data_IF_752532852805
#
_entry.id   IF_752532852805
#
_cell.length_a   1.000
_cell.length_b   1.000
_cell.length_c   1.000
_cell.angle_alpha   90.00
_cell.angle_beta   90.00
_cell.angle_gamma   90.00
#
_symmetry.space_group_name_H-M   'P 1'
#
loop_
_entity.id
_entity.type
_entity.pdbx_description
1 polymer ?
#
# COMPACT_ATOMS: atom_id res chain seq x y z
N UNK A 1 35.55 1.99 -11.41
CA UNK A 1 34.55 1.40 -10.37
C UNK A 1 34.23 1.68 -9.00
N UNK A 2 34.81 2.50 -8.41
CA UNK A 2 34.50 2.95 -6.79
C UNK A 2 33.32 3.30 -7.21
N UNK A 3 33.01 4.54 -8.10
CA UNK A 3 31.24 5.25 -8.14
C UNK A 3 30.55 4.69 -8.41
N UNK A 4 30.80 3.32 -9.25
CA UNK A 4 29.63 2.23 -9.18
C UNK A 4 29.49 1.51 -7.97
N UNK A 5 30.27 1.38 -7.38
CA UNK A 5 30.29 0.72 -6.27
C UNK A 5 28.70 1.48 -5.32
N UNK A 6 29.38 2.76 -5.24
CA UNK A 6 28.80 4.12 -4.23
C UNK A 6 27.72 4.57 -4.71
N UNK A 7 27.20 4.42 -6.15
CA UNK A 7 25.66 4.22 -6.46
C UNK A 7 25.29 3.13 -6.39
N UNK A 8 25.66 2.04 -6.55
CA UNK A 8 24.87 0.63 -6.41
C UNK A 8 24.25 0.67 -4.60
N UNK A 9 25.70 1.13 -3.99
CA UNK A 9 24.93 0.83 -2.35
C UNK A 9 24.04 1.42 -2.18
N UNK A 10 24.33 3.51 -2.72
CA UNK A 10 23.24 4.22 -2.67
C UNK A 10 21.71 3.80 -3.15
N UNK A 11 21.48 2.92 -3.96
CA UNK A 11 20.21 2.48 -5.18
C UNK A 11 20.05 1.37 -3.77
N UNK A 12 20.69 0.65 -3.09
CA UNK A 12 20.14 -0.03 -2.58
C UNK A 12 19.68 0.10 -0.79
N UNK A 13 20.39 1.25 -0.62
CA UNK A 13 19.67 1.83 0.77
C UNK A 13 18.44 2.59 0.48
N UNK A 14 17.89 3.55 -0.85
CA UNK A 14 16.80 3.77 -1.06
C UNK A 14 15.90 2.95 -1.01
N UNK A 15 16.52 1.55 -1.64
CA UNK A 15 14.85 0.41 -1.63
C UNK A 15 14.65 0.30 -0.08
N UNK A 16 15.73 -0.03 0.68
CA UNK A 16 15.65 -0.36 1.93
C UNK A 16 14.79 0.43 2.85
N UNK A 17 15.20 1.58 2.49
CA UNK A 17 13.96 2.75 2.96
C UNK A 17 13.13 2.99 2.63
N UNK A 18 12.83 2.62 1.24
CA UNK A 18 11.34 2.16 0.68
C UNK A 18 10.31 1.29 0.80
N UNK A 19 11.41 0.08 1.12
CA UNK A 19 10.47 -0.89 2.02
C UNK A 19 10.33 -1.23 3.10
N UNK A 20 11.06 -0.42 4.08
CA UNK A 20 10.91 -0.12 5.66
C UNK A 20 9.25 0.76 5.79
N UNK A 21 9.24 1.98 4.78
CA UNK A 21 8.31 3.20 4.34
C UNK A 21 6.77 2.13 4.44
N UNK A 22 6.98 1.01 3.17
CA UNK A 22 5.69 0.25 2.70
C UNK A 22 5.16 -0.61 4.18
N UNK A 23 6.56 -1.30 4.57
CA UNK A 23 5.76 -1.92 6.07
C UNK A 23 5.38 -1.06 6.90
N UNK A 24 5.65 -0.01 6.92
CA UNK A 24 4.93 0.73 8.63
C UNK A 24 3.62 1.19 8.13
N UNK A 25 3.53 1.74 6.00
CA UNK A 25 2.58 1.82 6.16
C UNK A 25 1.22 0.78 6.04
N UNK A 26 1.72 -0.64 6.05
CA UNK A 26 1.02 -1.90 6.08
C UNK A 26 0.65 -1.97 7.26
N UNK A 27 1.66 -2.25 8.41
CA UNK A 27 1.03 -2.19 9.81
C UNK A 27 0.05 -1.58 10.36
N UNK A 28 0.48 0.15 10.01
CA UNK A 28 -0.78 1.21 10.47
C UNK A 28 -2.16 0.65 9.64
N UNK A 29 -2.37 0.30 8.45
CA UNK A 29 -3.03 -0.26 7.51
C UNK A 29 -4.17 -1.55 8.75
N UNK A 30 -3.42 -2.97 8.62
CA UNK A 30 -3.90 -3.84 9.65
C UNK A 30 -3.99 -3.33 11.51
N UNK A 31 -3.30 -2.47 11.65
CA UNK A 31 -4.15 -1.81 12.94
C UNK A 31 -5.51 -0.68 12.73
N UNK A 32 -6.15 -0.47 11.55
CA UNK A 32 -7.19 0.24 11.23
C UNK A 32 -7.22 1.62 11.51
N UNK A 33 -5.66 2.47 11.51
CA UNK A 33 -5.16 3.32 11.97
C UNK A 33 -5.06 4.44 10.92
N UNK A 34 -6.24 5.08 10.92
CA UNK A 34 -6.74 5.73 9.51
C UNK A 34 -5.60 7.36 9.84
N UNK A 35 -5.48 7.79 10.67
CA UNK A 35 -4.34 8.78 10.80
C UNK A 35 -2.95 7.91 10.53
N UNK A 36 -2.65 7.59 11.02
CA UNK A 36 -1.21 6.96 10.98
C UNK A 36 -1.20 6.54 9.48
N UNK A 37 -1.86 5.65 8.72
CA UNK A 37 -1.84 5.55 7.20
C UNK A 37 -2.01 6.90 6.55
N UNK A 38 -2.95 7.95 7.00
CA UNK A 38 -2.67 9.29 6.05
C UNK A 38 -1.57 10.02 6.54
N UNK A 39 -0.88 9.82 7.52
CA UNK A 39 0.34 10.79 7.81
C UNK A 39 1.34 10.37 7.02
N UNK A 40 1.94 8.72 6.67
CA UNK A 40 2.44 8.32 5.68
C UNK A 40 2.40 8.62 4.95
N UNK A 41 1.20 9.05 4.01
CA UNK A 41 0.77 9.52 2.58
C UNK A 41 1.36 10.81 1.97
N UNK A 42 1.38 11.00 0.76
CA UNK A 42 1.71 12.71 0.90
C UNK A 42 0.49 13.40 0.68
N UNK A 43 0.54 14.43 0.54
CA UNK A 43 -0.63 15.63 0.54
C UNK A 43 -1.40 15.30 -1.00
N UNK A 44 -0.68 14.94 -1.95
CA UNK A 44 -0.90 14.45 -3.48
C UNK A 44 -1.45 13.40 -3.50
N UNK A 45 -1.46 12.67 -2.63
CA UNK A 45 -1.47 11.33 -2.88
C UNK A 45 -2.48 10.25 -3.33
N UNK A 46 -2.38 9.40 -4.47
CA UNK A 46 -3.59 8.45 -5.44
C UNK A 46 -3.55 7.17 -4.71
N UNK A 47 -4.46 6.96 -4.57
CA UNK A 47 -5.06 4.96 -4.79
C UNK A 47 -6.41 4.70 -6.03
N UNK A 48 -5.59 4.11 -6.80
CA UNK A 48 -6.49 3.10 -7.71
C UNK A 48 -6.49 1.67 -6.81
N UNK A 49 -8.04 1.55 -6.51
CA UNK A 49 -8.53 0.49 -6.18
C UNK A 49 -8.87 -0.81 -7.36
N UNK A 50 -9.02 -1.88 -6.59
CA UNK A 50 -9.68 -3.11 -7.73
C UNK A 50 -10.96 -2.99 -8.13
N UNK A 51 -11.78 -2.36 -7.32
CA UNK A 51 -13.40 -2.17 -8.06
C UNK A 51 -13.62 -0.80 -8.22
N UNK A 52 -14.68 -0.51 -9.33
CA UNK A 52 -15.17 -1.77 -9.94
C UNK A 52 -14.07 -2.24 -10.81
N UNK A 53 -14.93 -3.23 -11.35
CA UNK A 53 -14.07 -3.92 -13.01
C UNK A 53 -14.47 -2.77 -13.86
N UNK A 54 -13.36 -2.97 -15.06
CA UNK A 54 -11.98 -3.39 -15.05
C UNK A 54 -10.84 -2.74 -14.78
N UNK A 55 -11.34 -1.42 -14.24
CA UNK A 55 -9.83 -0.75 -13.57
C UNK A 55 -9.76 -0.40 -12.41
N UNK A 56 -11.04 -0.20 -11.52
CA UNK A 56 -10.99 0.11 -10.40
C UNK A 56 -11.36 1.72 -10.21
N UNK A 57 -11.47 2.03 -9.13
CA UNK A 57 -11.76 3.36 -8.84
C UNK A 57 -10.55 4.27 -8.45
N UNK A 58 -10.66 5.69 -8.99
CA UNK A 58 -9.15 6.36 -8.73
C UNK A 58 -9.32 7.43 -7.90
N UNK A 59 -8.75 7.63 -6.60
CA UNK A 59 -9.10 8.94 -5.79
C UNK A 59 -7.39 9.90 -5.57
N UNK A 60 -8.01 10.72 -5.52
CA UNK A 60 -6.40 11.53 -5.26
C UNK A 60 -6.72 12.62 -4.03
N UNK A 61 -5.63 12.78 -3.19
CA UNK A 61 -6.04 13.96 -2.50
C UNK A 61 -6.08 13.53 -1.04
N UNK A 62 -5.59 13.83 0.15
CA UNK A 62 -6.16 13.45 1.23
C UNK A 62 -7.35 13.38 2.28
N UNK A 63 -8.26 14.09 1.41
CA UNK A 63 -9.42 14.05 1.85
C UNK A 63 -9.94 12.42 1.28
N UNK A 64 -10.13 12.93 -0.43
CA UNK A 64 -10.80 11.37 -0.84
C UNK A 64 -10.03 10.14 -0.30
N UNK A 65 -9.24 10.13 -0.57
CA UNK A 65 -8.09 8.70 0.00
C UNK A 65 -8.46 8.32 1.44
N UNK A 66 -8.44 9.39 2.59
CA UNK A 66 -9.04 8.82 3.71
C UNK A 66 -10.53 8.79 4.11
N UNK A 67 -11.15 9.05 3.06
CA UNK A 67 -12.68 8.69 2.61
C UNK A 67 -13.19 7.13 2.49
N UNK A 68 -12.08 6.28 2.01
CA UNK A 68 -11.69 5.21 1.19
C UNK A 68 -11.30 4.43 2.32
N UNK A 69 -10.20 4.65 3.58
CA UNK A 69 -9.88 3.64 4.72
C UNK A 69 -10.74 3.69 5.60
N UNK A 70 -11.18 4.95 5.75
CA UNK A 70 -12.74 5.02 6.59
C UNK A 70 -13.84 3.67 6.59
N UNK A 71 -14.19 4.45 5.10
CA UNK A 71 -15.63 3.41 4.64
C UNK A 71 -15.11 1.72 4.69
N UNK A 72 -13.84 1.88 4.05
CA UNK A 72 -13.23 0.01 4.34
C UNK A 72 -13.31 -0.46 5.91
N UNK A 73 -12.83 -0.12 6.38
CA UNK A 73 -12.79 -0.56 8.01
C UNK A 73 -14.30 -0.44 8.19
N UNK A 74 -14.67 0.15 8.33
CA UNK A 74 -16.56 0.89 9.11
C UNK A 74 -16.91 -0.52 8.36
N UNK A 75 -17.13 -1.11 7.32
CA UNK A 75 -17.47 -2.05 6.69
C UNK A 75 -16.95 -3.31 6.50
N UNK A 76 -15.73 -3.69 6.70
CA UNK A 76 -15.02 -4.29 6.76
C UNK A 76 -14.08 -4.57 8.36
N UNK A 77 -14.83 -4.49 9.24
CA UNK A 77 -13.65 -4.76 10.62
C UNK A 77 -12.51 -5.53 11.35
N UNK A 78 -12.72 -6.67 10.45
CA UNK A 78 -11.56 -7.75 10.29
C UNK A 78 -10.57 -7.67 9.15
N UNK A 79 -10.70 -6.69 8.56
CA UNK A 79 -9.76 -6.48 7.17
C UNK A 79 -8.52 -6.71 7.79
N UNK A 80 -7.28 -7.69 6.94
CA UNK A 80 -6.35 -7.87 7.11
C UNK A 80 -5.10 -8.27 6.08
N UNK A 81 -4.43 -7.74 5.84
CA UNK A 81 -3.27 -8.06 5.06
C UNK A 81 -2.18 -8.57 5.28
N UNK A 82 -1.62 -10.03 4.86
CA UNK A 82 -0.74 -10.66 5.07
C UNK A 82 0.21 -10.44 4.13
N UNK A 83 1.59 -10.04 4.21
CA UNK A 83 2.40 -9.51 3.31
C UNK A 83 3.76 -10.93 3.25
N UNK A 84 3.07 -11.22 1.81
CA UNK A 84 4.07 -12.22 1.34
C UNK A 84 5.70 -11.94 1.04
N UNK A 85 5.77 -10.94 0.42
CA UNK A 85 6.68 -10.45 -0.01
C UNK A 85 7.29 -8.81 -0.47
N UNK A 86 8.25 -8.22 0.14
CA UNK A 86 7.88 -6.60 -0.40
C UNK A 86 9.56 -6.65 -0.90
N UNK A 87 9.37 -5.86 -2.19
CA UNK A 87 10.87 -5.34 -3.04
C UNK A 87 10.85 -3.81 -3.73
N UNK A 88 11.60 -3.23 -3.58
CA UNK A 88 12.28 -1.66 -3.64
C UNK A 88 13.16 -1.63 -5.11
N UNK A 89 12.77 -0.47 -6.05
CA UNK A 89 13.47 -0.14 -7.17
C UNK A 89 13.18 1.51 -7.36
N UNK A 90 14.36 2.08 -7.43
CA UNK A 90 14.08 3.33 -7.66
C UNK A 90 13.23 3.92 -6.54
N UNK A 91 12.05 4.90 -7.16
CA UNK A 91 10.80 5.10 -6.15
C UNK A 91 9.88 4.35 -6.48
N UNK A 92 10.05 3.21 -6.35
CA UNK A 92 9.06 2.02 -7.01
C UNK A 92 9.35 0.90 -5.86
N UNK A 93 7.61 0.33 -5.02
CA UNK A 93 8.06 -0.70 -4.41
C UNK A 93 6.75 -1.97 -4.21
N UNK A 94 6.70 -2.77 -4.59
CA UNK A 94 5.63 -3.75 -4.52
C UNK A 94 5.77 -4.55 -3.41
N UNK A 95 4.62 -4.86 -2.96
CA UNK A 95 4.17 -5.95 -1.94
C UNK A 95 3.64 -6.66 -2.27
N UNK A 96 3.42 -7.65 -2.09
CA UNK A 96 2.25 -9.08 -2.60
C UNK A 96 1.84 -9.17 -1.45
N UNK A 97 0.62 -9.43 -1.38
CA UNK A 97 0.08 -10.14 -0.16
C UNK A 97 -1.61 -10.55 -0.48
N UNK A 98 -1.71 -11.41 0.46
CA UNK A 98 -3.24 -12.32 0.77
C UNK A 98 -4.05 -11.34 1.85
N UNK A 99 -5.14 -10.93 1.12
CA UNK A 99 -5.75 -9.81 1.99
C UNK A 99 -7.28 -11.25 2.13
N UNK A 100 -7.94 -10.82 4.12
CA UNK A 100 -8.80 -11.66 4.08
C UNK A 100 -9.69 -11.00 4.53
N UNK A 101 -10.91 -11.21 4.94
CA UNK A 101 -12.26 -10.61 5.62
C UNK A 101 -13.82 -11.04 6.14
N UNK A 102 -14.26 -10.63 6.82
CA UNK A 102 -14.97 -11.74 7.02
C UNK A 102 -16.48 -10.68 6.57
N UNK A 103 -17.54 -11.48 5.99
CA UNK A 103 -18.58 -10.11 5.06
C UNK A 103 -19.50 -10.40 6.25
N UNK A 104 -20.99 -9.44 6.27
CA UNK A 104 -21.94 -9.38 6.76
C UNK A 104 -22.91 -10.55 7.52
N UNK A 105 -22.43 -11.89 6.88
CA UNK A 105 -23.02 -12.59 7.31
C UNK A 105 -21.82 -13.99 7.53
N UNK A 106 -21.45 -13.12 8.31
CA UNK A 106 -20.22 -14.24 8.49
C UNK A 106 -19.22 -15.10 7.82
N UNK A 107 -19.32 -14.72 6.75
CA UNK A 107 -18.42 -15.90 5.76
C UNK A 107 -17.37 -15.22 5.09
N UNK A 108 -16.26 -15.95 5.63
CA UNK A 108 -14.58 -15.65 5.07
C UNK A 108 -14.39 -15.21 3.74
N UNK A 109 -13.70 -14.28 3.91
CA UNK A 109 -13.22 -13.62 2.07
C UNK A 109 -11.83 -13.89 2.07
N UNK A 110 -11.27 -14.05 0.58
CA UNK A 110 -9.43 -14.27 0.68
C UNK A 110 -9.23 -13.93 -1.07
N UNK A 111 -8.02 -12.56 -1.19
CA UNK A 111 -8.20 -12.34 -2.13
C UNK A 111 -6.29 -12.51 -2.18
N UNK A 112 -5.69 -12.14 -3.35
CA UNK A 112 -4.33 -12.30 -3.30
C UNK A 112 -4.49 -11.12 -4.29
N UNK A 113 -3.19 -10.75 -4.02
CA UNK A 113 -2.91 -9.46 -5.01
C UNK A 113 -1.36 -8.43 -4.55
N UNK A 114 -1.29 -7.28 -5.60
CA UNK A 114 -0.50 -6.67 -4.85
C UNK A 114 -0.72 -5.78 -4.89
N UNK A 115 0.61 -4.57 -4.44
CA UNK A 115 0.25 -3.23 -4.49
C UNK A 115 1.62 -2.75 -5.16
N UNK A 116 1.14 -2.01 -6.36
CA UNK A 116 3.05 -0.89 -6.81
C UNK A 116 2.67 0.11 -5.81
N UNK A 117 3.25 0.90 -5.59
CA UNK A 117 3.91 2.04 -5.05
C UNK A 117 4.57 2.81 -5.53
N UNK A 118 4.68 4.43 -5.43
CA UNK A 118 5.01 5.05 -5.67
C UNK A 118 5.51 5.70 -3.90
N UNK A 119 7.09 5.53 -3.48
CA UNK A 119 7.34 6.63 -2.69
C UNK A 119 8.21 7.54 -2.88
N UNK A 120 7.79 8.95 -1.92
CA UNK A 120 8.20 9.93 -2.49
C UNK A 120 8.89 10.87 -1.19
N UNK A 121 9.61 11.12 -0.63
CA UNK A 121 10.17 11.93 0.44
C UNK A 121 9.63 11.36 1.37
N UNK A 122 9.65 9.83 1.82
CA UNK A 122 9.54 9.05 2.93
C UNK A 122 8.47 8.91 3.24
N UNK A 123 7.10 8.86 2.11
CA UNK A 123 6.39 8.96 2.49
C UNK A 123 5.48 8.32 1.08
N UNK A 124 4.07 7.46 1.13
CA UNK A 124 3.42 7.09 -0.42
C UNK A 124 2.62 7.69 -1.13
N UNK A 125 3.38 8.14 -2.48
CA UNK A 125 2.58 9.50 -3.09
C UNK A 125 1.37 8.72 -4.10
N UNK A 126 1.88 7.18 -4.13
CA UNK A 126 0.81 6.13 -4.85
C UNK A 126 0.67 4.84 -4.55
N UNK A 127 -0.39 4.63 -4.55
CA UNK A 127 -0.83 3.17 -4.27
C UNK A 127 -1.96 2.19 -5.08
N UNK A 128 -1.35 1.49 -5.99
CA UNK A 128 -1.97 0.69 -6.96
C UNK A 128 -2.46 -0.32 -6.87
N UNK A 129 -3.71 -1.27 -6.64
CA UNK A 129 -3.95 -2.27 -6.51
C UNK A 129 -4.63 -3.15 -7.12
N UNK A 130 -3.77 -4.79 -7.41
CA UNK A 130 -3.81 -5.55 -8.59
C UNK A 130 -4.14 -7.13 -7.96
N UNK A 131 -5.55 -7.39 -7.86
CA UNK A 131 -5.56 -8.85 -7.73
C UNK A 131 -5.61 -9.74 -8.88
N UNK A 132 -5.43 -10.88 -8.14
CA UNK A 132 -5.43 -12.13 -8.68
C UNK A 132 -6.65 -12.77 -9.24
N UNK A 133 -7.01 -12.66 -10.42
CA UNK A 133 -8.58 -12.96 -10.80
C UNK A 133 -8.55 -14.88 -10.79
#
# INVERSE_FOLDING_TARGET
MAQQQLESQTASTIAVVEAFVVEAFNEAFNRHDVDAIMNAMTDDCVFEGTGPVPDGARFQGQVAVRAVWERLFSSSPQAYFETEDIFAHVDRCVGRWIYTWVDGDGNPGRLRGVDVFRVRDGKIAEKCSYVKG
#
